data_IF_241648038191
#
_entry.id   IF_241648038191
#
_cell.length_a   1.000
_cell.length_b   1.000
_cell.length_c   1.000
_cell.angle_alpha   90.00
_cell.angle_beta   90.00
_cell.angle_gamma   90.00
#
_symmetry.space_group_name_H-M   'P 1'
#
loop_
_entity.id
_entity.type
_entity.pdbx_description
1 polymer ?
#
# COMPACT_ATOMS: atom_id res chain seq x y z
N UNK A 1 1.84 -15.27 10.09
CA UNK A 1 0.79 -13.93 8.82
C UNK A 1 -0.63 -13.86 9.93
N UNK A 2 -0.51 -12.35 10.16
CA UNK A 2 -1.29 -11.71 11.43
C UNK A 2 -2.85 -12.60 10.88
N UNK A 3 -3.76 -12.95 11.77
CA UNK A 3 -5.12 -13.84 11.68
C UNK A 3 -6.25 -12.31 11.25
N UNK A 4 -6.75 -13.17 10.06
CA UNK A 4 -7.65 -12.51 10.00
C UNK A 4 -8.61 -11.83 10.78
N UNK A 5 -9.33 -12.47 11.46
CA UNK A 5 -9.87 -11.96 12.77
C UNK A 5 -9.75 -11.03 13.71
N UNK A 6 -7.74 -10.79 13.97
CA UNK A 6 -7.12 -9.48 14.48
C UNK A 6 -7.88 -8.39 13.64
N UNK A 7 -7.57 -8.38 12.33
CA UNK A 7 -8.17 -7.45 11.08
C UNK A 7 -9.56 -7.11 11.15
N UNK A 8 -10.02 -7.89 11.01
CA UNK A 8 -11.78 -7.67 10.98
C UNK A 8 -12.01 -6.67 12.18
N UNK A 9 -11.69 -7.29 13.52
CA UNK A 9 -11.74 -7.00 14.87
C UNK A 9 -11.42 -5.12 15.06
N UNK A 10 -10.42 -4.88 14.08
CA UNK A 10 -10.01 -3.44 14.32
C UNK A 10 -11.12 -2.65 13.21
N UNK A 11 -11.78 -2.91 12.32
CA UNK A 11 -12.70 -2.40 11.50
C UNK A 11 -14.05 -2.64 12.26
N UNK A 12 -14.46 -3.36 13.42
CA UNK A 12 -15.39 -3.02 14.50
C UNK A 12 -15.36 -1.30 15.15
N UNK A 13 -14.24 -1.14 15.58
CA UNK A 13 -14.28 0.30 16.01
C UNK A 13 -13.93 1.13 15.28
N UNK A 14 -14.20 1.08 13.75
CA UNK A 14 -14.46 2.30 12.71
C UNK A 14 -15.85 3.18 13.13
N UNK A 15 -15.49 4.53 12.58
CA UNK A 15 -16.70 4.86 12.35
C UNK A 15 -16.77 5.24 10.66
N UNK A 16 -17.59 4.64 10.36
CA UNK A 16 -17.82 4.31 8.61
C UNK A 16 -17.69 5.65 7.94
N UNK A 17 -18.36 6.75 8.85
CA UNK A 17 -18.94 7.93 7.73
C UNK A 17 -17.50 8.71 8.09
N UNK A 18 -16.07 8.38 8.42
CA UNK A 18 -15.24 8.87 8.56
C UNK A 18 -14.30 8.33 7.89
N UNK A 19 -14.00 7.32 7.17
CA UNK A 19 -13.40 6.23 6.49
C UNK A 19 -12.20 7.41 5.56
N UNK A 20 -10.91 6.94 5.88
CA UNK A 20 -9.88 7.87 4.93
C UNK A 20 -9.35 6.75 4.39
N UNK A 21 -8.64 7.16 3.04
CA UNK A 21 -7.81 5.81 2.54
C UNK A 21 -6.29 6.40 2.33
N UNK A 22 -5.85 5.48 3.56
CA UNK A 22 -4.64 5.76 3.69
C UNK A 22 -3.27 5.25 2.45
N UNK A 23 -1.98 5.75 2.03
CA UNK A 23 -1.22 4.92 1.38
C UNK A 23 0.56 5.17 1.70
N UNK A 24 1.29 4.64 1.60
CA UNK A 24 2.58 4.87 1.54
C UNK A 24 3.01 5.37 0.56
N UNK A 25 3.57 6.96 0.49
CA UNK A 25 3.67 8.07 -0.67
C UNK A 25 4.94 7.78 -1.67
N UNK A 26 4.74 6.87 -2.66
CA UNK A 26 5.59 6.13 -3.30
C UNK A 26 4.95 5.65 -4.55
N UNK A 27 5.96 5.25 -5.50
CA UNK A 27 4.54 4.29 -6.84
C UNK A 27 3.71 4.98 -7.00
N UNK A 28 2.22 4.61 -6.86
CA UNK A 28 1.31 4.87 -7.21
C UNK A 28 0.34 5.62 -6.16
N UNK A 29 0.96 6.34 -4.83
CA UNK A 29 0.48 7.04 -4.32
C UNK A 29 -0.24 7.94 -4.57
N UNK A 30 -0.05 9.00 -5.83
CA UNK A 30 -0.96 9.92 -6.23
C UNK A 30 -2.24 9.30 -7.05
N UNK A 31 -2.13 8.86 -7.97
CA UNK A 31 -3.31 7.77 -8.66
C UNK A 31 -4.60 7.39 -7.81
N UNK A 32 -3.86 6.43 -5.88
CA UNK A 32 -4.77 6.19 -5.15
C UNK A 32 -5.15 7.06 -4.49
N UNK A 33 -4.56 8.27 -4.22
CA UNK A 33 -5.23 9.52 -3.77
C UNK A 33 -6.47 10.48 -4.59
N UNK A 34 -6.18 10.24 -5.85
CA UNK A 34 -7.07 11.18 -6.77
C UNK A 34 -8.19 9.97 -7.30
N UNK A 35 -8.09 8.84 -7.02
CA UNK A 35 -9.30 7.95 -7.09
C UNK A 35 -9.77 7.77 -5.77
N UNK A 36 -9.29 7.56 -4.63
CA UNK A 36 -10.14 8.22 -3.28
C UNK A 36 -11.08 9.23 -3.14
N UNK A 37 -10.46 10.20 -3.46
CA UNK A 37 -11.31 11.87 -3.62
C UNK A 37 -12.44 11.83 -4.58
N UNK A 38 -12.04 11.19 -5.77
CA UNK A 38 -13.16 11.04 -6.88
C UNK A 38 -14.15 10.05 -6.12
N UNK A 39 -14.32 9.04 -5.43
CA UNK A 39 -15.00 8.10 -4.61
C UNK A 39 -15.44 8.99 -3.74
N UNK A 40 -15.11 10.13 -2.77
CA UNK A 40 -15.74 10.83 -2.21
C UNK A 40 -15.00 10.64 -0.37
N UNK A 41 -14.02 9.77 -0.26
CA UNK A 41 -12.82 9.51 1.02
C UNK A 41 -11.82 10.62 1.10
N UNK A 42 -11.66 11.09 2.25
CA UNK A 42 -10.70 11.51 2.48
C UNK A 42 -8.95 10.89 2.36
N UNK A 43 -8.22 11.26 2.20
CA UNK A 43 -6.56 10.53 1.80
C UNK A 43 -5.31 11.37 2.68
N UNK A 44 -4.87 10.32 3.02
CA UNK A 44 -3.60 10.04 3.85
C UNK A 44 -2.40 9.52 3.16
N UNK A 45 -1.31 10.45 3.09
CA UNK A 45 -0.32 9.72 2.31
C UNK A 45 0.89 9.78 3.61
N UNK A 46 1.58 8.90 3.57
CA UNK A 46 2.27 8.18 4.75
C UNK A 46 3.73 8.58 3.73
N UNK A 47 4.36 9.86 4.26
CA UNK A 47 5.64 10.03 3.59
C UNK A 47 6.90 9.83 4.60
N UNK A 48 7.92 9.90 3.78
CA UNK A 48 9.35 9.99 4.46
C UNK A 48 10.04 11.28 4.40
N UNK A 49 10.63 11.82 5.25
CA UNK A 49 11.11 12.94 5.17
C UNK A 49 12.13 13.28 4.32
N UNK A 50 12.29 14.47 3.50
CA UNK A 50 13.03 14.98 2.35
C UNK A 50 12.35 14.30 0.85
N UNK A 51 11.17 13.16 1.20
CA UNK A 51 10.45 13.05 -0.10
C UNK A 51 9.19 13.18 -0.04
N UNK A 52 8.64 14.27 1.56
CA UNK A 52 7.10 14.67 1.25
C UNK A 52 6.70 15.25 0.51
N UNK A 53 7.44 16.60 -0.26
CA UNK A 53 6.94 17.99 -0.74
C UNK A 53 6.25 17.60 -1.81
N UNK A 54 5.79 16.53 -2.25
CA UNK A 54 5.11 16.20 -3.34
C UNK A 54 3.86 16.11 -2.72
N UNK A 55 3.98 15.40 -1.75
CA UNK A 55 1.98 15.16 -1.13
C UNK A 55 2.07 16.19 -0.08
N UNK A 56 2.63 17.03 0.31
CA UNK A 56 2.72 17.21 1.18
C UNK A 56 2.58 19.25 0.54
N UNK A 57 2.97 19.32 0.12
CA UNK A 57 3.06 20.87 -0.59
C UNK A 57 2.35 20.78 -1.78
N UNK A 58 3.07 20.08 -3.16
CA UNK A 58 2.23 20.39 -4.19
C UNK A 58 1.18 19.65 -4.70
N UNK A 59 1.13 18.60 -3.94
CA UNK A 59 -0.04 17.82 -4.38
C UNK A 59 -1.23 18.04 -3.36
N UNK A 60 -1.08 18.40 -2.27
CA UNK A 60 -1.90 19.05 -0.77
C UNK A 60 -3.03 19.29 -1.71
N UNK A 61 -4.39 18.53 -0.95
CA UNK A 61 -5.73 19.14 -1.28
C UNK A 61 -6.18 20.52 -0.61
N UNK A 62 -6.51 21.05 -1.37
CA UNK A 62 -7.64 22.05 -1.33
C UNK A 62 -9.24 22.13 -1.00
N UNK A 63 -9.58 21.99 -0.43
CA UNK A 63 -11.73 21.75 -0.22
C UNK A 63 -11.69 23.58 0.05
N UNK A 64 -13.12 23.61 -0.50
CA UNK A 64 -13.98 24.97 0.32
C UNK A 64 -14.54 24.77 1.51
N UNK A 65 -15.11 25.54 1.96
CA UNK A 65 -15.82 25.41 3.26
C UNK A 65 -16.69 24.48 3.53
N UNK A 66 -17.54 24.24 2.62
CA UNK A 66 -18.15 23.08 2.13
C UNK A 66 -17.49 22.01 2.40
N UNK A 67 -16.47 21.70 2.26
CA UNK A 67 -15.63 20.28 2.15
C UNK A 67 -15.23 19.61 0.53
N UNK A 68 -16.10 20.32 0.02
CA UNK A 68 -15.94 19.83 -1.57
C UNK A 68 -14.52 20.14 -1.97
N UNK A 69 -13.41 19.13 -2.60
CA UNK A 69 -12.17 19.36 -3.60
C UNK A 69 -12.17 20.88 -4.40
N UNK A 70 -11.29 21.67 -4.49
CA UNK A 70 -11.27 22.26 -5.25
C UNK A 70 -9.91 22.21 -6.50
N UNK A 71 -8.58 21.31 -5.45
CA UNK A 71 -7.37 20.91 -6.37
C UNK A 71 -6.52 20.32 -5.09
N UNK A 72 -5.69 19.47 -6.08
CA UNK A 72 -5.07 18.73 -4.90
C UNK A 72 -5.61 17.50 -4.72
N UNK A 73 -4.78 16.29 -4.03
CA UNK A 73 -5.52 14.72 -4.13
C UNK A 73 -5.00 13.99 -2.66
N UNK A 74 -4.21 15.32 -1.57
CA UNK A 74 -3.52 14.27 -0.42
C UNK A 74 -4.23 15.76 0.60
N UNK A 75 -5.02 14.92 1.82
CA UNK A 75 -5.65 15.95 2.75
C UNK A 75 -4.68 15.71 3.37
N UNK A 76 -4.19 14.93 4.14
CA UNK A 76 -2.83 14.86 5.18
C UNK A 76 -1.77 13.68 4.48
N UNK A 77 -0.45 14.59 5.15
CA UNK A 77 0.91 14.05 4.97
C UNK A 77 1.53 13.82 6.27
N UNK A 78 1.54 12.44 6.42
CA UNK A 78 2.20 12.36 7.79
C UNK A 78 3.63 12.07 7.38
N UNK A 79 4.60 12.44 8.10
CA UNK A 79 6.19 12.75 7.41
C UNK A 79 6.71 11.91 8.78
N UNK A 80 7.10 10.52 8.04
CA UNK A 80 8.28 10.08 9.05
C UNK A 80 9.91 10.01 8.60
N UNK A 81 10.95 9.97 9.69
CA UNK A 81 12.03 9.83 9.44
C UNK A 81 12.30 8.66 8.25
N UNK A 82 11.83 7.63 8.12
CA UNK A 82 11.62 6.33 7.55
C UNK A 82 10.15 5.93 7.08
N UNK A 83 10.22 5.81 5.89
CA UNK A 83 9.08 4.54 5.49
C UNK A 83 8.11 3.37 6.46
N UNK A 84 9.71 2.98 7.34
CA UNK A 84 9.16 1.70 7.99
C UNK A 84 8.78 1.60 9.19
N UNK A 85 8.87 3.59 9.54
CA UNK A 85 8.29 4.00 10.71
C UNK A 85 6.59 3.38 10.86
N UNK A 86 6.27 3.47 9.77
CA UNK A 86 4.75 2.91 9.42
C UNK A 86 4.76 1.74 10.22
N UNK A 87 5.44 0.52 10.38
CA UNK A 87 5.54 -0.62 11.33
C UNK A 87 4.98 -0.54 12.88
N UNK A 88 5.89 1.05 13.58
CA UNK A 88 5.41 1.11 14.59
C UNK A 88 4.27 0.78 15.20
N UNK A 89 4.06 0.66 16.48
CA UNK A 89 2.68 -0.03 17.11
C UNK A 89 2.10 1.59 17.48
N UNK A 90 2.71 2.64 17.59
CA UNK A 90 2.29 3.81 18.01
C UNK A 90 1.76 4.68 16.71
N UNK A 91 2.19 4.27 15.62
CA UNK A 91 2.05 5.29 14.23
C UNK A 91 0.89 4.02 13.69
N UNK A 92 1.00 2.88 14.02
CA UNK A 92 -0.45 1.98 13.38
C UNK A 92 -1.95 2.36 13.93
N UNK A 93 -1.35 2.47 15.58
CA UNK A 93 -2.81 2.55 16.36
C UNK A 93 -2.99 4.19 16.00
N UNK A 94 -2.48 5.35 16.09
CA UNK A 94 -2.85 6.39 15.00
C UNK A 94 -3.48 6.57 14.22
N UNK A 95 -3.35 5.70 12.92
CA UNK A 95 -4.24 5.31 11.99
C UNK A 95 -5.21 4.26 11.92
N UNK A 96 -5.08 3.76 13.06
CA UNK A 96 -6.56 3.02 13.32
C UNK A 96 -7.51 3.89 13.58
N UNK A 97 -7.05 4.72 14.91
CA UNK A 97 -7.98 5.49 15.68
C UNK A 97 -8.63 6.68 14.28
N UNK A 98 -7.99 6.75 13.09
CA UNK A 98 -8.37 8.04 12.46
C UNK A 98 -8.98 7.28 11.38
N UNK A 99 -9.13 5.47 11.43
CA UNK A 99 -10.42 5.20 10.68
C UNK A 99 -9.57 4.68 8.97
N UNK A 100 -8.57 4.74 9.16
CA UNK A 100 -7.77 4.25 7.96
C UNK A 100 -7.40 3.25 7.37
N UNK A 101 -8.38 3.01 6.30
CA UNK A 101 -8.02 2.01 5.53
C UNK A 101 -6.85 1.96 4.17
N UNK A 102 -5.61 1.17 4.58
CA UNK A 102 -4.56 1.12 3.92
C UNK A 102 -4.53 0.87 2.44
N UNK A 103 -3.92 1.36 1.51
CA UNK A 103 -3.87 0.87 0.26
C UNK A 103 -2.41 0.28 -0.06
N UNK A 104 -2.29 -1.14 -0.12
CA UNK A 104 -0.71 -1.33 -0.43
C UNK A 104 0.14 -0.99 -1.56
N UNK A 105 1.35 -0.61 -2.03
CA UNK A 105 1.54 -0.36 -3.25
C UNK A 105 3.41 -1.19 -3.45
N UNK A 106 4.01 -1.04 -4.44
CA UNK A 106 4.65 -1.68 -4.54
C UNK A 106 6.14 -1.32 -3.46
N UNK A 107 5.79 0.12 -3.46
CA UNK A 107 6.99 0.51 -2.41
C UNK A 107 6.55 0.38 -1.26
N UNK A 108 6.01 0.18 -0.83
CA UNK A 108 5.24 -0.51 0.53
C UNK A 108 5.92 -1.39 0.98
N UNK A 109 6.05 -2.60 0.48
CA UNK A 109 6.63 -4.08 0.72
C UNK A 109 7.77 -4.28 0.59
N UNK A 110 8.45 -3.04 -0.73
CA UNK A 110 10.17 -2.62 -0.63
C UNK A 110 10.97 -2.25 0.51
N UNK A 111 9.86 -0.98 0.64
CA UNK A 111 10.46 -0.37 2.14
C UNK A 111 10.48 -0.80 3.27
N UNK A 112 9.23 -1.05 3.49
CA UNK A 112 9.06 -2.07 5.76
C UNK A 112 8.91 -3.62 5.45
N UNK A 113 9.70 -4.36 3.95
CA UNK A 113 9.84 -5.74 3.64
C UNK A 113 8.81 -6.54 4.17
N UNK A 114 8.35 -7.63 2.97
CA UNK A 114 7.32 -8.34 2.89
C UNK A 114 6.46 -9.23 4.51
N UNK A 115 7.63 -9.49 4.41
CA UNK A 115 7.61 -10.52 6.06
C UNK A 115 6.81 -9.43 7.49
N UNK A 116 7.40 -8.50 7.76
CA UNK A 116 7.48 -7.19 8.53
C UNK A 116 5.73 -6.90 7.83
N UNK A 117 5.58 -6.61 6.62
CA UNK A 117 4.02 -6.45 6.31
C UNK A 117 3.20 -7.52 6.66
N UNK A 118 3.38 -8.92 6.49
CA UNK A 118 2.67 -10.21 6.63
C UNK A 118 2.54 -10.11 8.04
N UNK A 119 3.51 -9.84 9.15
CA UNK A 119 3.39 -10.45 10.47
C UNK A 119 2.96 -9.27 11.32
N UNK A 120 3.34 -7.78 11.44
CA UNK A 120 3.87 -6.92 12.31
C UNK A 120 2.70 -5.23 11.40
N UNK A 121 2.24 -5.93 10.03
CA UNK A 121 1.16 -4.68 10.10
C UNK A 121 -0.07 -4.97 9.74
N UNK A 122 -0.66 -4.63 11.76
CA UNK A 122 -2.15 -4.88 12.14
C UNK A 122 -2.92 -3.91 11.36
N UNK A 123 -2.67 -2.92 10.32
CA UNK A 123 -3.91 -1.94 10.04
C UNK A 123 -4.48 -2.88 8.89
N UNK A 124 -5.88 -2.61 8.33
CA UNK A 124 -6.63 -3.22 7.55
C UNK A 124 -5.85 -2.83 6.12
N UNK A 125 -6.05 -3.67 5.52
CA UNK A 125 -5.01 -3.89 4.10
C UNK A 125 -6.59 -4.13 2.63
N UNK A 126 -6.51 -2.59 2.02
CA UNK A 126 -7.75 -2.85 0.63
C UNK A 126 -6.78 -4.55 0.00
N UNK A 127 -7.42 -5.02 -0.10
CA UNK A 127 -6.72 -6.21 -1.20
C UNK A 127 -6.64 -7.98 -0.56
N UNK A 128 -5.82 -8.47 -0.86
CA UNK A 128 -5.10 -9.53 -0.37
C UNK A 128 -3.67 -9.61 0.16
N UNK A 129 -3.72 -9.85 1.26
CA UNK A 129 -2.14 -9.62 1.89
C UNK A 129 -0.94 -10.61 1.98
N UNK A 130 -1.81 -11.81 1.52
CA UNK A 130 -0.87 -13.00 1.19
C UNK A 130 -0.58 -12.94 -0.22
N UNK A 131 -1.43 -12.27 -1.05
CA UNK A 131 -0.58 -12.43 -2.52
C UNK A 131 0.48 -11.04 -2.39
N UNK A 132 0.44 -10.53 -1.98
CA UNK A 132 1.85 -9.38 -1.91
C UNK A 132 2.97 -10.16 -2.16
N UNK A 133 3.42 -11.44 -1.37
CA UNK A 133 4.45 -12.04 -1.33
C UNK A 133 4.42 -12.61 -3.01
N UNK A 134 3.28 -13.90 -3.59
CA UNK A 134 3.26 -13.75 -5.25
C UNK A 134 3.44 -13.17 -5.59
N UNK A 135 3.56 -11.99 -5.50
CA UNK A 135 3.91 -10.68 -6.62
C UNK A 135 5.58 -10.85 -6.11
N UNK A 136 6.30 -11.12 -5.38
CA UNK A 136 8.31 -11.51 -5.42
C UNK A 136 8.55 -12.73 -6.52
N UNK A 137 9.64 -12.16 -6.72
CA UNK A 137 10.12 -13.46 -7.71
C UNK A 137 10.78 -14.24 -7.04
N UNK A 138 11.45 -15.86 -7.36
CA UNK A 138 12.05 -16.41 -6.44
C UNK A 138 11.83 -16.58 -5.50
N UNK A 139 10.68 -16.65 -4.59
CA UNK A 139 9.89 -18.07 -3.70
C UNK A 139 9.11 -19.01 -4.02
N UNK A 140 8.96 -19.94 -3.53
CA UNK A 140 7.98 -21.56 -3.76
C UNK A 140 6.51 -21.35 -4.26
N UNK A 141 5.99 -20.06 -4.23
CA UNK A 141 4.58 -19.64 -4.56
C UNK A 141 4.33 -18.29 -5.10
N UNK A 142 6.05 -17.76 -6.06
CA UNK A 142 5.52 -17.18 -6.35
C UNK A 142 4.65 -16.46 -7.85
N UNK A 143 5.33 -15.59 -8.61
CA UNK A 143 4.27 -15.21 -9.75
C UNK A 143 4.08 -16.17 -10.77
N UNK A 144 5.25 -16.95 -11.18
CA UNK A 144 5.31 -18.15 -12.37
C UNK A 144 4.69 -19.16 -11.79
N UNK A 145 4.72 -19.53 -10.57
CA UNK A 145 3.90 -20.53 -9.65
C UNK A 145 2.49 -20.56 -9.90
N UNK A 146 1.92 -18.65 -10.10
CA UNK A 146 0.74 -18.82 -10.33
C UNK A 146 -0.07 -19.13 -11.74
N UNK A 147 1.16 -18.61 -12.35
CA UNK A 147 0.41 -18.31 -13.72
C UNK A 147 0.84 -20.17 -14.46
N UNK A 148 1.68 -21.01 -13.70
CA UNK A 148 1.85 -22.44 -13.77
C UNK A 148 0.22 -23.17 -13.29
N UNK A 149 -0.53 -22.79 -12.06
CA UNK A 149 -1.82 -23.20 -11.45
C UNK A 149 -2.56 -22.58 -12.40
N UNK A 150 -2.62 -20.92 -13.05
CA UNK A 150 -3.70 -21.09 -13.63
C UNK A 150 -3.96 -21.58 -15.58
N UNK A 151 -2.74 -21.75 -15.76
CA UNK A 151 -2.76 -22.52 -17.26
C UNK A 151 -2.55 -20.99 -18.01
N UNK A 152 -1.34 -20.22 -17.78
CA UNK A 152 -1.40 -19.09 -18.23
C UNK A 152 0.55 -19.17 -19.20
N UNK A 153 0.21 -18.66 -19.98
CA UNK A 153 1.59 -18.61 -20.99
C UNK A 153 2.47 -17.93 -19.88
N UNK A 154 3.80 -18.15 -19.82
CA UNK A 154 5.25 -17.66 -19.69
C UNK A 154 6.32 -18.17 -20.17
N UNK A 155 7.44 -16.98 -19.86
CA UNK A 155 8.20 -17.62 -20.99
C UNK A 155 9.05 -18.52 -20.32
N UNK A 156 9.69 -19.56 -21.20
CA UNK A 156 10.36 -20.81 -20.39
C UNK A 156 11.77 -20.49 -19.74
N UNK A 157 11.90 -21.26 -18.10
CA UNK A 157 12.20 -21.11 -17.79
C UNK A 157 13.93 -21.99 -17.64
N UNK A 158 14.86 -21.28 -18.46
CA UNK A 158 16.22 -21.80 -18.51
C UNK A 158 17.04 -21.67 -17.22
N UNK A 159 17.83 -23.19 -16.91
CA UNK A 159 18.58 -23.76 -15.44
C UNK A 159 20.37 -22.53 -15.76
N UNK A 160 20.27 -22.38 -16.89
CA UNK A 160 21.88 -22.13 -17.14
C UNK A 160 21.91 -21.39 -18.13
N UNK A 161 22.90 -20.48 -18.92
CA UNK A 161 23.06 -19.78 -19.43
C UNK A 161 23.11 -20.62 -20.98
N UNK A 162 23.89 -21.90 -20.75
CA UNK A 162 24.31 -22.91 -21.85
C UNK A 162 22.97 -23.48 -22.39
N UNK A 163 21.99 -22.64 -21.59
CA UNK A 163 20.57 -23.37 -22.48
C UNK A 163 20.16 -22.44 -23.47
N UNK A 164 20.84 -21.03 -23.34
CA UNK A 164 20.56 -20.37 -24.44
C UNK A 164 21.09 -20.20 -26.03
N UNK A 165 20.37 -20.81 -26.67
CA UNK A 165 20.42 -21.56 -28.16
C UNK A 165 19.71 -20.37 -29.06
N UNK A 166 19.52 -19.14 -28.70
CA UNK A 166 19.07 -18.41 -29.47
C UNK A 166 18.75 -16.53 -28.86
N UNK A 167 18.90 -15.37 -29.80
CA UNK A 167 19.09 -14.37 -29.23
C UNK A 167 17.89 -13.47 -28.75
N UNK A 168 18.24 -13.43 -27.58
CA UNK A 168 17.04 -12.37 -27.02
C UNK A 168 16.10 -11.50 -27.24
#
# INVERSE_FOLDING_TARGET
MIERSHITGCLDDYDYEKIKIGVLASHSAIDVCDGAIEEGFHTVAVCQKGRDKTYSKYFRSKRSNDGTIVRGVVDEAIVYEKFNEILKPVNQQALLDDNVLFVPNRSFTSYCGIDAVENHFHMPLVGSRNLLRSEERGDEHDYYWLLDKAGLPYPEKLDGPEEIDELC
#
